data_IF_276321213855
#
_entry.id   IF_276321213855
#
_cell.length_a   1.000
_cell.length_b   1.000
_cell.length_c   1.000
_cell.angle_alpha   90.00
_cell.angle_beta   90.00
_cell.angle_gamma   90.00
#
_symmetry.space_group_name_H-M   'P 1'
#
loop_
_entity.id
_entity.type
_entity.pdbx_description
1 polymer ?
#
# COMPACT_ATOMS: atom_id res chain seq x y z
N UNK A 1 -21.90 16.21 -29.71
CA UNK A 1 -21.98 17.08 -29.05
C UNK A 1 -20.74 16.65 -27.59
N UNK A 2 -19.51 17.14 -27.61
CA UNK A 2 -18.62 16.91 -26.73
C UNK A 2 -18.61 17.96 -25.74
N UNK A 3 -18.42 17.11 -24.32
CA UNK A 3 -18.88 17.65 -23.38
C UNK A 3 -17.52 18.42 -22.68
N UNK A 4 -16.95 19.75 -22.98
CA UNK A 4 -15.67 19.95 -22.04
C UNK A 4 -15.71 20.12 -20.72
N UNK A 5 -15.14 19.57 -19.87
CA UNK A 5 -15.17 19.88 -18.37
C UNK A 5 -14.55 20.91 -18.14
N UNK A 6 -15.00 21.72 -17.20
CA UNK A 6 -14.34 23.08 -16.92
C UNK A 6 -13.44 22.60 -15.96
N UNK A 7 -12.47 23.38 -16.51
CA UNK A 7 -10.94 23.51 -15.73
C UNK A 7 -10.94 23.76 -14.35
N UNK A 8 -10.26 23.13 -13.08
CA UNK A 8 -11.18 23.55 -12.05
C UNK A 8 -9.99 24.76 -11.69
N UNK A 9 -10.56 25.56 -11.22
CA UNK A 9 -10.38 26.80 -10.95
C UNK A 9 -9.29 26.76 -9.97
N UNK A 10 -8.01 27.20 -9.95
CA UNK A 10 -6.79 26.50 -8.69
C UNK A 10 -7.11 27.78 -8.46
N UNK A 11 -7.77 28.77 -8.82
CA UNK A 11 -7.46 30.30 -7.45
C UNK A 11 -8.44 30.13 -5.84
N UNK A 12 -9.41 29.51 -6.11
CA UNK A 12 -9.91 29.70 -5.03
C UNK A 12 -9.66 28.63 -3.76
N UNK A 13 -8.52 27.85 -4.21
CA UNK A 13 -7.39 26.60 -3.17
C UNK A 13 -6.35 27.64 -2.56
N UNK A 14 -5.93 29.28 -3.22
CA UNK A 14 -5.21 29.80 -2.78
C UNK A 14 -5.58 31.18 -1.95
N UNK A 15 -6.86 31.28 -1.60
CA UNK A 15 -7.98 32.26 -0.79
C UNK A 15 -7.54 31.16 0.26
N UNK A 16 -7.26 30.46 1.04
CA UNK A 16 -7.64 29.82 2.34
C UNK A 16 -6.36 30.49 3.36
N UNK A 17 -6.17 31.74 4.16
CA UNK A 17 -5.70 32.44 4.68
C UNK A 17 -4.69 31.22 5.74
N UNK A 18 -3.75 31.20 5.70
CA UNK A 18 -2.85 30.49 6.53
C UNK A 18 -1.95 31.51 8.20
N UNK A 19 -1.66 30.33 8.93
CA UNK A 19 -1.53 31.55 10.51
C UNK A 19 -0.12 31.85 9.68
N UNK A 20 0.46 33.44 9.82
CA UNK A 20 1.26 33.63 9.82
C UNK A 20 1.56 34.76 8.25
N UNK A 21 1.71 35.73 7.84
CA UNK A 21 2.74 36.43 6.77
C UNK A 21 3.17 35.40 5.78
N UNK A 22 3.32 34.41 5.58
CA UNK A 22 4.20 33.33 4.07
C UNK A 22 3.37 32.98 3.27
N UNK A 23 3.88 33.86 2.46
CA UNK A 23 3.92 33.78 1.13
C UNK A 23 4.44 31.85 -0.01
N UNK A 24 2.59 31.90 -0.54
CA UNK A 24 2.23 30.91 -0.88
C UNK A 24 3.98 30.40 -2.25
N UNK A 25 4.20 31.49 -3.03
CA UNK A 25 5.61 30.57 -3.80
C UNK A 25 7.04 30.25 -2.65
N UNK A 26 6.45 30.41 -1.63
CA UNK A 26 7.74 29.86 -0.48
C UNK A 26 7.39 28.55 0.04
N UNK A 27 6.20 28.31 -0.15
CA UNK A 27 6.10 26.84 0.75
C UNK A 27 6.33 25.85 -0.57
N UNK A 28 7.47 25.17 0.07
CA UNK A 28 7.78 23.69 -0.44
C UNK A 28 7.03 22.56 0.34
N UNK A 29 6.81 21.71 -0.09
CA UNK A 29 5.97 20.54 -0.04
C UNK A 29 6.52 19.68 1.45
N UNK A 30 8.08 20.37 1.37
CA UNK A 30 8.47 19.76 2.86
C UNK A 30 8.02 20.92 3.73
N UNK A 31 8.37 21.39 4.11
CA UNK A 31 7.32 23.31 4.99
C UNK A 31 5.72 22.69 5.13
N UNK A 32 4.89 22.62 3.84
CA UNK A 32 3.75 22.09 4.09
C UNK A 32 3.53 21.01 5.06
N UNK A 33 4.33 20.07 4.87
CA UNK A 33 4.03 18.60 5.38
C UNK A 33 4.36 19.22 6.79
N UNK A 34 5.83 19.52 7.39
CA UNK A 34 6.02 19.86 8.45
C UNK A 34 5.24 20.62 9.24
N UNK A 35 4.44 21.74 8.56
CA UNK A 35 3.36 22.44 9.65
C UNK A 35 2.41 21.61 9.43
N UNK A 36 1.88 20.48 8.77
CA UNK A 36 0.98 19.71 9.12
C UNK A 36 1.18 18.38 10.24
N UNK A 37 2.71 18.49 10.60
CA UNK A 37 3.25 16.84 11.59
C UNK A 37 2.47 17.93 12.86
N UNK A 38 1.52 17.07 13.82
CA UNK A 38 1.01 16.73 14.72
C UNK A 38 2.70 16.69 15.66
N UNK A 39 2.65 17.13 17.47
CA UNK A 39 3.76 16.67 17.57
C UNK A 39 3.41 15.22 18.07
N UNK A 40 4.83 14.43 18.11
CA UNK A 40 4.62 12.95 18.22
C UNK A 40 4.02 12.59 19.94
N UNK A 41 3.71 13.59 20.69
CA UNK A 41 3.11 13.53 22.04
C UNK A 41 1.61 13.59 21.69
N UNK A 42 1.17 13.93 20.31
CA UNK A 42 -0.47 14.58 20.04
C UNK A 42 -0.82 13.70 18.96
N UNK A 43 0.17 12.87 18.75
CA UNK A 43 -0.76 11.65 18.35
C UNK A 43 -1.86 10.47 18.57
N UNK A 44 -2.97 10.66 17.45
CA UNK A 44 -4.48 10.27 18.06
C UNK A 44 -4.12 8.84 18.98
N UNK A 45 -5.27 8.93 20.03
CA UNK A 45 -5.14 7.35 21.04
C UNK A 45 -5.54 6.34 19.85
N UNK A 46 -5.94 6.25 18.03
CA UNK A 46 -6.00 5.53 17.52
C UNK A 46 -4.64 4.87 16.43
N UNK A 47 -3.92 5.99 16.64
CA UNK A 47 -2.61 5.54 15.67
C UNK A 47 -2.08 4.10 15.98
N UNK A 48 -2.00 3.58 15.27
CA UNK A 48 -1.27 1.86 15.02
C UNK A 48 -0.46 1.99 15.89
N UNK A 49 -0.52 1.80 16.89
CA UNK A 49 0.85 0.86 17.89
C UNK A 49 1.07 -0.26 17.68
N UNK A 50 1.86 -0.40 17.07
CA UNK A 50 2.64 -2.01 16.53
C UNK A 50 3.67 -1.77 18.42
N UNK A 51 3.98 -2.72 18.81
CA UNK A 51 4.85 -3.01 19.88
C UNK A 51 6.33 -2.26 19.24
N UNK A 52 7.05 -1.55 19.65
CA UNK A 52 8.46 -1.45 19.80
C UNK A 52 9.18 -2.62 18.98
N UNK A 53 9.24 -3.87 19.23
CA UNK A 53 10.30 -4.75 19.02
C UNK A 53 9.46 -5.15 17.66
N UNK A 54 8.46 -5.09 17.32
CA UNK A 54 7.62 -5.28 15.79
C UNK A 54 7.95 -4.50 14.76
N UNK A 55 8.25 -3.21 15.05
CA UNK A 55 8.70 -2.12 13.99
C UNK A 55 10.06 -2.33 14.19
N UNK A 56 11.15 -2.78 14.82
CA UNK A 56 12.51 -2.86 14.82
C UNK A 56 12.41 -4.27 13.95
N UNK A 57 11.87 -5.33 14.02
CA UNK A 57 11.31 -6.38 12.83
C UNK A 57 11.44 -6.00 11.68
N UNK A 58 10.66 -5.14 11.72
CA UNK A 58 10.06 -4.48 10.49
C UNK A 58 10.92 -3.27 9.23
N UNK A 59 11.82 -2.97 10.35
CA UNK A 59 12.75 -1.75 9.66
C UNK A 59 13.95 -2.79 9.61
N UNK A 60 13.89 -3.91 10.20
CA UNK A 60 15.81 -4.44 9.71
C UNK A 60 15.47 -5.79 8.73
N UNK A 61 14.47 -5.74 7.88
CA UNK A 61 13.61 -7.11 7.08
C UNK A 61 14.88 -6.55 5.95
N UNK A 62 15.03 -8.00 5.34
CA UNK A 62 15.34 -7.30 4.09
C UNK A 62 14.53 -7.33 2.80
N UNK A 63 13.78 -7.11 2.75
CA UNK A 63 12.55 -7.10 2.11
C UNK A 63 12.68 -5.94 1.09
N UNK A 64 12.57 -5.66 0.32
CA UNK A 64 12.65 -4.23 -0.93
C UNK A 64 12.16 -2.77 -0.50
N UNK A 65 12.95 -2.37 -0.29
CA UNK A 65 12.79 -0.38 0.11
C UNK A 65 11.29 0.21 -0.15
N UNK A 66 10.91 -0.24 -1.43
CA UNK A 66 9.44 -0.02 -2.01
C UNK A 66 8.65 -1.17 -1.04
N UNK A 67 8.79 -2.19 -0.64
CA UNK A 67 7.65 -3.05 -0.13
C UNK A 67 8.04 -2.17 1.53
N UNK A 68 8.59 -1.64 2.15
CA UNK A 68 8.84 -1.05 3.17
C UNK A 68 7.48 0.27 3.44
N UNK A 69 7.95 0.57 2.41
CA UNK A 69 7.06 1.91 1.66
C UNK A 69 5.38 1.84 2.02
N UNK A 70 5.05 0.50 1.26
CA UNK A 70 3.74 0.11 1.11
C UNK A 70 3.43 -0.36 2.56
N UNK A 71 4.06 -1.31 2.88
CA UNK A 71 3.62 -1.78 4.60
C UNK A 71 3.80 -0.63 5.25
N UNK A 72 4.21 0.18 5.32
CA UNK A 72 4.00 1.15 6.26
C UNK A 72 3.18 2.35 6.51
N UNK A 73 2.56 2.29 4.69
CA UNK A 73 1.30 2.86 4.56
C UNK A 73 -0.08 2.20 5.17
N UNK A 74 0.19 0.92 4.68
CA UNK A 74 -0.65 -0.55 5.36
C UNK A 74 -1.08 -0.56 6.63
N UNK A 75 0.51 0.12 7.33
CA UNK A 75 0.04 0.02 8.77
C UNK A 75 -0.28 1.00 9.64
N UNK A 76 -0.21 1.98 8.60
CA UNK A 76 -1.10 3.36 9.54
C UNK A 76 -1.87 4.04 8.89
N UNK A 77 -2.79 2.81 7.91
CA UNK A 77 -4.18 3.16 7.21
C UNK A 77 -4.19 3.92 6.83
N UNK A 78 -3.43 4.43 5.67
CA UNK A 78 -2.32 5.54 4.61
C UNK A 78 -2.36 5.17 3.06
N UNK A 79 -3.17 3.74 2.98
CA UNK A 79 -2.81 3.21 1.59
C UNK A 79 -4.03 4.42 0.77
N UNK A 80 -3.96 4.86 -0.12
CA UNK A 80 -4.69 5.60 -0.86
C UNK A 80 -5.74 4.71 -1.95
N UNK A 81 -6.68 4.11 -1.13
CA UNK A 81 -7.84 2.83 -1.66
C UNK A 81 -8.85 3.99 -1.96
N UNK A 82 -9.58 3.64 -2.82
CA UNK A 82 -10.93 4.62 -3.20
C UNK A 82 -11.63 4.50 -2.35
N UNK A 83 -11.97 4.20 -1.26
CA UNK A 83 -12.72 4.31 0.04
C UNK A 83 -12.97 5.65 0.33
N UNK A 84 -11.07 5.53 0.98
CA UNK A 84 -10.18 6.75 1.53
C UNK A 84 -10.45 7.84 0.73
N UNK A 85 -9.87 7.97 -0.29
CA UNK A 85 -10.29 8.89 -1.65
C UNK A 85 -11.79 9.54 -1.75
N UNK A 86 -12.64 8.60 -1.96
CA UNK A 86 -14.14 9.09 -1.75
C UNK A 86 -14.12 9.90 -0.24
N UNK A 87 -14.09 9.13 0.75
CA UNK A 87 -14.08 10.06 2.18
C UNK A 87 -13.27 11.15 1.88
N UNK A 88 -12.72 11.60 1.40
CA UNK A 88 -11.38 13.05 1.35
C UNK A 88 -12.28 14.16 0.27
N UNK A 89 -12.55 13.30 -1.14
CA UNK A 89 -13.58 14.16 -2.01
C UNK A 89 -14.32 13.93 -2.12
N UNK A 90 -15.87 13.58 -1.34
CA UNK A 90 -17.01 13.21 -1.53
C UNK A 90 -17.77 13.90 -2.78
N UNK A 91 -17.83 15.33 -2.89
CA UNK A 91 -18.22 16.04 -4.34
C UNK A 91 -17.97 15.78 -5.23
N UNK A 92 -16.32 14.79 -5.61
CA UNK A 92 -15.31 14.87 -6.71
C UNK A 92 -16.28 13.63 -7.61
N UNK A 93 -17.42 12.93 -7.16
CA UNK A 93 -18.14 11.96 -8.03
C UNK A 93 -17.22 10.66 -8.25
N UNK A 94 -16.06 10.81 -7.13
CA UNK A 94 -15.72 9.90 -6.72
C UNK A 94 -15.90 8.41 -5.66
N UNK A 95 -16.36 7.15 -6.56
CA UNK A 95 -16.92 6.15 -5.92
C UNK A 95 -15.60 5.08 -5.15
N UNK A 96 -16.61 4.85 -3.89
CA UNK A 96 -15.56 3.60 -3.15
C UNK A 96 -15.23 2.57 -3.84
N UNK A 97 -15.43 2.32 -5.24
CA UNK A 97 -15.63 0.71 -5.96
C UNK A 97 -14.18 0.55 -6.42
N UNK A 98 -13.43 -0.41 -6.54
CA UNK A 98 -11.89 -0.84 -7.02
C UNK A 98 -12.57 -0.95 -8.04
N UNK A 99 -11.52 -0.43 -8.87
CA UNK A 99 -11.41 -0.39 -10.46
C UNK A 99 -11.74 -1.97 -11.46
N UNK A 100 -10.81 -2.68 -10.49
CA UNK A 100 -10.81 -4.15 -10.77
C UNK A 100 -11.99 -4.85 -10.64
N UNK A 101 -12.29 -4.65 -9.30
CA UNK A 101 -13.94 -4.98 -9.17
C UNK A 101 -15.40 -4.71 -9.12
N UNK A 102 -15.44 -4.10 -9.49
CA UNK A 102 -16.53 -2.91 -8.74
C UNK A 102 -16.87 -3.34 -7.11
N UNK A 103 -16.51 -4.01 -6.37
CA UNK A 103 -16.63 -3.47 -4.83
C UNK A 103 -15.75 -2.78 -3.87
N UNK A 104 -16.15 -2.50 -2.96
CA UNK A 104 -15.50 -1.80 -2.11
C UNK A 104 -14.04 -1.85 -2.07
N UNK A 105 -13.57 -0.79 -2.58
CA UNK A 105 -12.16 -0.85 -1.58
C UNK A 105 -11.49 -0.02 -0.95
N UNK A 106 -11.77 -0.89 0.40
CA UNK A 106 -10.98 -0.66 1.69
C UNK A 106 -9.37 -1.23 1.51
N UNK A 107 -8.71 -1.23 2.79
CA UNK A 107 -7.00 -1.41 2.78
C UNK A 107 -7.09 -3.32 2.86
N UNK A 108 -8.10 -3.99 3.35
CA UNK A 108 -8.25 -5.63 3.08
C UNK A 108 -8.48 -5.70 1.54
N UNK A 109 -9.38 -5.06 0.55
CA UNK A 109 -9.91 -5.03 -0.70
C UNK A 109 -8.81 -4.50 -1.41
N UNK A 110 -8.10 -3.85 -0.85
CA UNK A 110 -7.06 -2.94 -2.06
C UNK A 110 -5.58 -4.13 -1.82
N UNK A 111 -5.69 -4.96 -0.62
CA UNK A 111 -4.31 -5.86 -0.81
C UNK A 111 -4.53 -7.10 -0.64
N UNK A 112 -5.40 -7.70 -0.55
CA UNK A 112 -5.79 -8.67 -0.57
C UNK A 112 -7.51 -9.41 -1.27
N UNK A 113 -8.25 -8.97 -0.57
CA UNK A 113 -9.62 -9.70 -0.79
C UNK A 113 -10.37 -9.79 -2.26
N UNK A 114 -9.68 -8.64 -3.10
CA UNK A 114 -10.38 -8.72 -4.44
C UNK A 114 -9.74 -10.03 -5.15
N UNK A 115 -10.47 -10.33 -6.10
CA UNK A 115 -10.74 -11.52 -6.22
C UNK A 115 -8.93 -11.55 -7.52
N UNK A 116 -8.76 -10.76 -8.17
CA UNK A 116 -7.51 -10.77 -8.89
C UNK A 116 -6.48 -10.83 -8.31
N UNK A 117 -6.62 -9.96 -6.65
CA UNK A 117 -5.07 -9.67 -6.32
C UNK A 117 -4.94 -11.92 -5.46
N UNK A 118 -6.51 -11.91 -4.65
CA UNK A 118 -6.30 -13.54 -4.02
C UNK A 118 -5.94 -14.65 -5.25
N UNK A 119 -5.98 -14.16 -6.72
CA UNK A 119 -5.14 -15.28 -7.56
C UNK A 119 -4.01 -14.74 -7.40
N UNK A 120 -3.29 -13.76 -7.21
CA UNK A 120 -2.13 -13.46 -6.99
C UNK A 120 -1.14 -13.93 -6.19
N UNK A 121 -2.37 -14.00 -4.90
CA UNK A 121 -1.60 -14.54 -4.30
C UNK A 121 -1.85 -16.18 -3.83
N UNK A 122 -2.93 -16.64 -4.30
CA UNK A 122 -2.52 -18.19 -4.73
C UNK A 122 -1.66 -18.98 -5.52
N UNK A 123 -1.13 -17.85 -6.62
CA UNK A 123 0.23 -17.94 -7.44
C UNK A 123 1.28 -18.21 -6.54
N UNK A 124 1.23 -17.01 -5.86
CA UNK A 124 2.50 -16.96 -4.80
C UNK A 124 2.71 -18.17 -3.59
N UNK A 125 1.49 -18.20 -3.26
CA UNK A 125 1.18 -19.84 -1.77
C UNK A 125 1.99 -21.11 -2.79
N UNK A 126 1.15 -21.28 -3.90
CA UNK A 126 1.81 -22.15 -4.89
C UNK A 126 3.38 -22.54 -4.78
N UNK A 127 4.17 -21.14 -5.37
CA UNK A 127 5.44 -21.52 -5.81
C UNK A 127 6.31 -21.24 -4.46
N UNK A 128 5.90 -20.86 -3.43
CA UNK A 128 7.25 -20.77 -2.53
C UNK A 128 6.61 -21.37 -1.08
N UNK A 129 5.40 -21.13 -0.75
CA UNK A 129 4.63 -22.25 0.66
C UNK A 129 4.44 -23.17 0.72
N UNK A 130 5.01 -24.17 1.87
CA UNK A 130 4.23 -25.42 2.25
C UNK A 130 2.97 -25.63 1.89
N UNK A 131 2.52 -26.57 1.39
CA UNK A 131 1.01 -26.98 0.87
C UNK A 131 -0.11 -26.70 2.24
N UNK A 132 0.70 -27.06 3.20
CA UNK A 132 -0.22 -26.98 4.79
C UNK A 132 -0.05 -25.63 4.89
N UNK A 133 0.41 -24.35 4.88
CA UNK A 133 0.48 -23.26 5.00
C UNK A 133 -0.51 -22.34 4.43
N UNK A 134 -1.23 -22.16 5.50
CA UNK A 134 -2.58 -21.06 5.51
C UNK A 134 -2.13 -19.42 5.60
N UNK A 135 -1.87 -18.76 4.29
CA UNK A 135 -2.22 -17.30 4.09
C UNK A 135 -3.63 -17.11 4.52
N UNK A 136 -3.44 -16.07 5.07
CA UNK A 136 -4.63 -15.04 5.70
C UNK A 136 -4.29 -14.05 5.81
N UNK A 137 -5.77 -12.89 5.86
CA UNK A 137 -4.99 -11.72 5.67
C UNK A 137 -4.82 -11.11 7.16
N UNK A 138 -4.47 -11.49 7.61
CA UNK A 138 -3.93 -10.73 9.35
C UNK A 138 -2.85 -11.68 9.41
N UNK A 139 -2.12 -12.58 7.70
CA UNK A 139 -0.67 -12.96 7.73
C UNK A 139 0.12 -11.54 7.37
N UNK A 140 -0.70 -10.40 6.76
CA UNK A 140 -0.06 -8.97 6.61
C UNK A 140 0.24 -8.43 7.85
N UNK A 141 -0.59 -8.33 8.58
CA UNK A 141 0.02 -7.76 10.11
C UNK A 141 1.35 -7.28 10.59
N UNK A 142 1.56 -6.16 11.12
CA UNK A 142 2.31 -6.00 11.71
C UNK A 142 2.43 -7.04 12.99
N UNK A 143 3.60 -7.29 13.16
CA UNK A 143 4.20 -8.24 14.12
C UNK A 143 3.48 -9.47 13.78
N UNK A 144 3.30 -10.24 13.09
CA UNK A 144 2.22 -11.05 12.85
C UNK A 144 3.21 -12.63 13.67
N UNK A 145 2.67 -13.13 14.45
CA UNK A 145 3.40 -14.35 15.16
C UNK A 145 3.11 -15.61 14.54
N UNK A 146 1.95 -15.38 13.57
CA UNK A 146 1.85 -16.68 12.61
C UNK A 146 3.25 -16.68 11.75
N UNK A 147 3.66 -18.05 12.02
CA UNK A 147 4.94 -18.71 11.15
C UNK A 147 4.22 -19.62 9.99
N UNK A 148 4.95 -18.71 8.85
CA UNK A 148 4.37 -19.17 7.59
C UNK A 148 5.42 -19.98 7.00
N UNK A 149 5.22 -21.16 7.11
CA UNK A 149 5.77 -22.32 6.71
C UNK A 149 6.23 -22.36 5.04
N UNK A 150 7.80 -22.23 4.71
CA UNK A 150 8.09 -21.79 3.34
C UNK A 150 8.92 -23.01 3.07
N UNK A 151 8.81 -23.08 1.49
CA UNK A 151 9.42 -24.20 0.69
C UNK A 151 10.59 -24.26 1.29
N UNK A 152 11.28 -25.73 1.59
CA UNK A 152 12.63 -26.42 2.13
C UNK A 152 13.32 -25.66 0.98
N UNK A 153 15.13 -25.31 1.21
CA UNK A 153 15.67 -24.56 0.74
C UNK A 153 15.95 -23.07 0.19
N UNK A 154 14.96 -22.70 0.18
CA UNK A 154 14.58 -21.19 -0.08
C UNK A 154 15.36 -20.12 1.32
N UNK A 155 16.16 -19.54 1.19
CA UNK A 155 17.21 -18.33 1.89
C UNK A 155 16.11 -16.97 2.35
N UNK A 156 14.84 -17.11 2.03
CA UNK A 156 13.95 -16.15 2.79
C UNK A 156 12.73 -16.74 3.06
N UNK A 157 12.62 -15.88 4.14
CA UNK A 157 11.37 -15.99 5.19
C UNK A 157 9.90 -15.45 4.74
N UNK A 158 8.78 -16.11 5.11
CA UNK A 158 7.29 -16.21 4.67
C UNK A 158 7.19 -14.41 5.07
N UNK A 159 7.56 -13.50 5.56
CA UNK A 159 7.26 -12.21 5.48
C UNK A 159 7.90 -11.50 4.47
N UNK A 160 9.12 -11.83 3.96
CA UNK A 160 9.61 -11.76 2.93
C UNK A 160 9.09 -11.90 1.67
N UNK A 161 8.10 -12.98 1.59
CA UNK A 161 7.55 -13.15 0.34
C UNK A 161 6.12 -12.27 0.48
N UNK A 162 5.62 -11.97 1.82
CA UNK A 162 4.64 -11.41 2.17
C UNK A 162 4.66 -9.92 1.44
N UNK A 163 6.13 -9.41 1.86
CA UNK A 163 6.29 -8.10 1.80
C UNK A 163 6.66 -7.47 0.21
N UNK A 164 7.29 -8.98 -0.42
CA UNK A 164 7.28 -9.04 -1.92
C UNK A 164 6.25 -8.97 -2.96
N UNK A 165 5.10 -9.92 -2.23
CA UNK A 165 4.21 -10.20 -3.06
C UNK A 165 3.07 -8.29 -2.80
N UNK A 166 2.89 -8.15 -1.72
CA UNK A 166 2.16 -6.32 -1.28
C UNK A 166 3.08 -5.42 -2.31
N UNK A 167 4.32 -5.81 -2.22
CA UNK A 167 4.59 -4.57 -3.44
C UNK A 167 4.46 -5.00 -4.84
N UNK A 168 4.52 -6.17 -5.25
CA UNK A 168 3.73 -6.44 -6.65
C UNK A 168 2.44 -6.19 -7.06
N UNK A 169 1.66 -6.32 -6.04
CA UNK A 169 0.22 -5.68 -6.08
C UNK A 169 0.15 -4.39 -6.29
N UNK A 170 0.96 -3.66 -5.36
CA UNK A 170 0.88 -2.00 -5.25
C UNK A 170 1.32 -1.61 -6.23
N UNK A 171 2.37 -2.51 -6.91
CA UNK A 171 3.38 -1.73 -8.38
C UNK A 171 2.07 -2.00 -9.56
N UNK A 172 1.47 -3.25 -9.31
CA UNK A 172 0.67 -3.29 -10.53
C UNK A 172 -0.91 -2.51 -10.26
N UNK A 173 -1.14 -2.37 -9.52
CA UNK A 173 -2.64 -1.43 -9.05
C UNK A 173 -2.64 -0.06 -9.64
N UNK A 174 -1.15 0.73 -9.37
CA UNK A 174 -0.73 1.82 -9.61
C UNK A 174 -0.27 2.07 -11.22
N UNK A 175 0.12 0.91 -11.70
CA UNK A 175 0.60 1.29 -13.26
C UNK A 175 -1.07 0.32 -14.40
N UNK A 176 -1.99 0.01 -13.64
CA UNK A 176 -3.46 -0.23 -13.85
C UNK A 176 -4.31 1.49 -14.35
N UNK A 177 -4.02 2.12 -12.67
CA UNK A 177 -4.63 3.48 -12.76
C UNK A 177 -3.64 4.23 -13.29
N UNK A 178 -2.57 4.68 -13.43
CA UNK A 178 -1.95 5.79 -13.98
C UNK A 178 -1.77 5.77 -15.35
N UNK A 179 -1.53 4.58 -15.87
CA UNK A 179 -0.80 3.96 -17.43
C UNK A 179 -2.00 3.28 -17.93
N UNK A 180 -3.48 2.90 -17.33
CA UNK A 180 -4.79 2.31 -18.52
C UNK A 180 -4.27 0.83 -18.58
N UNK A 181 -2.86 0.33 -17.52
CA UNK A 181 -2.30 -1.35 -18.45
C UNK A 181 -3.17 -2.08 -17.35
N UNK A 182 -3.70 -3.19 -18.09
CA UNK A 182 -4.76 -4.07 -17.31
C UNK A 182 -3.87 -4.86 -16.30
N UNK A 183 -4.40 -4.76 -15.02
CA UNK A 183 -3.30 -5.92 -13.47
C UNK A 183 -3.91 -7.39 -14.23
N UNK A 184 -3.11 -8.20 -14.50
CA UNK A 184 -3.03 -9.75 -14.45
C UNK A 184 -2.44 -10.36 -13.30
N UNK A 185 -3.22 -11.03 -12.70
CA UNK A 185 -2.47 -11.93 -11.36
C UNK A 185 -0.95 -12.68 -11.89
N UNK A 186 -0.93 -13.31 -12.96
CA UNK A 186 0.63 -13.27 -13.52
C UNK A 186 1.64 -12.75 -13.42
N UNK A 187 1.19 -11.48 -13.94
CA UNK A 187 2.29 -10.05 -14.22
C UNK A 187 2.48 -10.04 -12.47
N UNK A 188 1.67 -10.21 -11.66
CA UNK A 188 2.16 -9.70 -10.45
C UNK A 188 2.94 -10.59 -9.64
N UNK A 189 2.20 -11.79 -9.70
CA UNK A 189 3.34 -13.26 -9.03
C UNK A 189 4.37 -12.78 -10.07
N UNK A 190 4.97 -12.97 -10.98
CA UNK A 190 5.82 -13.43 -11.68
C UNK A 190 7.03 -11.69 -10.97
N UNK A 191 6.38 -10.67 -10.78
CA UNK A 191 6.94 -9.32 -10.57
C UNK A 191 7.53 -9.74 -9.23
N UNK A 192 6.63 -10.77 -7.96
CA UNK A 192 6.54 -10.95 -6.78
C UNK A 192 7.88 -11.87 -6.88
N UNK A 193 7.64 -12.57 -7.64
CA UNK A 193 8.58 -14.24 -7.80
C UNK A 193 10.08 -13.56 -7.89
N UNK A 194 10.57 -12.77 -9.05
CA UNK A 194 11.48 -12.29 -9.37
C UNK A 194 12.16 -11.20 -8.33
N UNK A 195 11.32 -10.65 -7.15
CA UNK A 195 12.18 -10.36 -6.25
C UNK A 195 12.54 -10.81 -4.75
N UNK A 196 11.61 -12.06 -4.76
CA UNK A 196 11.91 -13.12 -4.04
C UNK A 196 13.20 -13.67 -4.62
N UNK A 197 13.18 -14.22 -5.66
CA UNK A 197 14.49 -14.32 -5.87
C UNK A 197 15.85 -13.58 -5.97
N UNK A 198 15.91 -12.75 -6.20
CA UNK A 198 16.58 -11.81 -5.99
C UNK A 198 17.48 -11.61 -4.91
N UNK A 199 16.13 -11.65 -3.58
CA UNK A 199 16.71 -11.36 -1.90
C UNK A 199 17.47 -13.12 -1.74
N UNK A 200 16.86 -14.09 -2.61
CA UNK A 200 17.34 -15.55 -1.70
C UNK A 200 18.72 -15.44 -2.40
N UNK A 201 19.40 -14.97 -4.02
CA UNK A 201 20.69 -15.25 -3.95
C UNK A 201 21.55 -14.47 -3.48
N UNK A 202 21.03 -13.06 -2.94
CA UNK A 202 21.71 -12.03 -1.78
C UNK A 202 21.79 -12.71 -0.29
N UNK A 203 21.54 -13.79 -0.31
CA UNK A 203 21.35 -14.37 1.17
C UNK A 203 22.04 -15.41 1.33
#
# INVERSE_FOLDING_TARGET
>A
TLYRMPQPNFEDLLTVELPGALDFHHISLKLFRISQLLSIDALPAHYPHGPATAWRTFWLSSFPHQAHTVLWRYYHRKLPTRQRLHQLYPDRRLYPYCLLCGGVEDDEHFLWSCMLKKETWSRIANRFLQPTARLAYESLALGSSKHIQVLSGLRVDGQTIIACTVWAIWRRQWRFVFNGRTFWPDEAAARATQAIKRIHDEN
#
